data_IF_886538349983
#
_entry.id   IF_886538349983
#
_cell.length_a   1.000
_cell.length_b   1.000
_cell.length_c   1.000
_cell.angle_alpha   90.00
_cell.angle_beta   90.00
_cell.angle_gamma   90.00
#
_symmetry.space_group_name_H-M   'P 1'
#
loop_
_entity.id
_entity.type
_entity.pdbx_description
1 polymer ?
#
# COMPACT_ATOMS: atom_id res chain seq x y z
N UNK A 1 -6.65 22.74 -0.53
CA UNK A 1 -6.14 21.88 -1.15
C UNK A 1 -4.96 21.72 -0.98
N UNK A 2 -4.11 20.15 -0.65
CA UNK A 2 -2.91 19.82 -0.55
C UNK A 2 -2.60 19.33 -1.89
N UNK A 3 -1.07 20.01 -2.28
CA UNK A 3 -0.02 19.22 -3.23
C UNK A 3 1.03 18.38 -3.04
N UNK A 4 1.21 17.69 -2.95
CA UNK A 4 2.29 17.00 -2.81
C UNK A 4 3.12 16.10 -3.72
N UNK A 5 4.37 15.36 -3.82
CA UNK A 5 4.92 14.66 -4.18
C UNK A 5 5.57 12.91 -3.54
N UNK A 6 5.76 11.92 -4.01
CA UNK A 6 6.55 10.77 -3.43
C UNK A 6 8.02 11.69 -3.65
N UNK A 7 8.76 11.72 -2.60
CA UNK A 7 10.58 11.73 -2.67
C UNK A 7 11.33 10.86 -1.99
N UNK A 8 12.46 10.90 -2.46
CA UNK A 8 13.46 9.68 -2.00
C UNK A 8 14.31 10.18 -2.02
N UNK A 9 15.38 11.47 -0.91
CA UNK A 9 16.58 11.66 -0.61
C UNK A 9 17.67 11.19 -0.86
N UNK A 10 17.48 9.94 -0.08
CA UNK A 10 18.48 8.57 -0.19
C UNK A 10 18.61 8.20 -1.53
N UNK A 11 18.30 8.54 -2.55
CA UNK A 11 18.41 8.46 -4.04
C UNK A 11 19.08 9.46 -4.67
N UNK A 12 19.55 10.61 -3.84
CA UNK A 12 20.86 11.51 -4.69
C UNK A 12 21.32 11.89 -3.99
N UNK A 13 22.62 12.41 -4.89
CA UNK A 13 23.49 13.31 -3.66
C UNK A 13 23.01 14.57 -2.73
N UNK A 14 23.65 14.69 -1.50
CA UNK A 14 22.89 16.08 -0.94
C UNK A 14 23.24 17.43 -1.21
N UNK A 15 24.01 17.58 -2.30
CA UNK A 15 23.92 19.03 -2.95
C UNK A 15 23.00 18.91 -3.93
N UNK A 16 21.83 17.90 -4.11
CA UNK A 16 20.81 18.26 -4.63
C UNK A 16 19.88 18.36 -4.24
N UNK A 17 19.41 18.49 -2.48
CA UNK A 17 18.43 18.28 -1.79
C UNK A 17 17.92 19.90 -1.61
N UNK A 18 18.68 21.02 -1.68
CA UNK A 18 18.11 22.42 -1.61
C UNK A 18 18.02 22.51 -3.35
N UNK A 19 18.21 22.13 -4.23
CA UNK A 19 17.62 22.59 -5.50
C UNK A 19 16.25 21.93 -5.36
N UNK A 20 15.95 20.45 -4.92
CA UNK A 20 14.64 20.16 -4.95
C UNK A 20 13.67 20.60 -4.53
N UNK A 21 13.98 20.95 -3.08
CA UNK A 21 13.22 21.50 -2.24
C UNK A 21 12.85 23.22 -2.86
N UNK A 22 13.71 23.99 -3.59
CA UNK A 22 13.41 25.14 -3.85
C UNK A 22 12.19 25.16 -5.04
N UNK A 23 12.38 23.83 -6.25
CA UNK A 23 11.74 23.57 -7.43
C UNK A 23 10.18 23.63 -6.67
N UNK A 24 10.53 22.71 -5.90
CA UNK A 24 9.20 21.97 -5.12
C UNK A 24 8.10 23.38 -4.63
N UNK A 25 8.78 23.97 -3.82
CA UNK A 25 8.25 25.16 -3.57
C UNK A 25 7.90 26.23 -4.83
N UNK A 26 8.53 26.72 -5.67
CA UNK A 26 8.20 27.09 -6.77
C UNK A 26 6.68 26.42 -8.10
N UNK A 27 6.78 25.15 -7.51
CA UNK A 27 5.73 24.48 -7.98
C UNK A 27 4.41 24.15 -7.23
N UNK A 28 4.12 24.71 -5.97
CA UNK A 28 3.90 24.74 -5.19
C UNK A 28 3.23 23.57 -4.31
N UNK A 29 4.11 22.81 -4.42
CA UNK A 29 4.24 22.04 -3.11
C UNK A 29 4.50 21.90 -1.73
N UNK A 30 3.66 21.44 -1.05
CA UNK A 30 3.13 21.87 0.57
C UNK A 30 3.25 20.29 0.83
N UNK A 31 3.38 19.15 0.30
CA UNK A 31 3.85 18.08 1.39
C UNK A 31 4.38 17.16 0.54
N UNK A 32 5.38 16.44 1.23
CA UNK A 32 6.69 14.97 0.53
C UNK A 32 5.65 13.75 1.37
N UNK A 33 6.02 12.79 0.91
CA UNK A 33 5.75 11.54 1.08
C UNK A 33 7.73 10.90 0.98
N UNK A 34 7.66 10.16 2.32
CA UNK A 34 9.39 9.98 2.31
C UNK A 34 9.92 8.67 3.20
N UNK A 35 10.70 7.73 2.55
CA UNK A 35 10.90 6.74 4.24
C UNK A 35 10.53 5.48 4.11
N UNK A 36 9.31 5.08 3.17
CA UNK A 36 8.80 3.82 3.31
C UNK A 36 10.32 2.24 2.66
N UNK A 37 10.63 3.16 2.33
CA UNK A 37 11.40 2.50 1.55
C UNK A 37 13.32 2.33 2.10
N UNK A 38 13.57 2.51 3.16
CA UNK A 38 15.45 3.46 4.08
C UNK A 38 15.17 2.51 5.24
N UNK A 39 14.57 1.35 5.17
CA UNK A 39 15.46 0.43 6.35
C UNK A 39 16.81 0.45 6.19
N UNK A 40 17.61 0.05 5.59
CA UNK A 40 18.76 0.00 5.42
C UNK A 40 19.74 0.90 5.28
N UNK A 41 18.83 2.19 5.05
CA UNK A 41 19.71 3.41 5.59
C UNK A 41 19.35 3.89 6.81
N UNK A 42 18.05 3.52 7.61
CA UNK A 42 17.90 3.96 8.68
C UNK A 42 18.76 2.97 9.91
N UNK A 43 18.99 1.63 9.08
CA UNK A 43 19.30 0.60 10.09
C UNK A 43 20.43 0.16 9.21
N UNK A 44 21.33 0.59 9.22
CA UNK A 44 22.82 -0.18 8.59
C UNK A 44 23.45 -1.44 8.83
N UNK A 45 23.32 -2.10 10.51
CA UNK A 45 23.28 -3.09 10.90
C UNK A 45 22.78 -3.24 11.88
N UNK A 46 22.20 -4.49 12.39
CA UNK A 46 21.45 -4.67 13.42
C UNK A 46 21.80 -4.06 14.71
N UNK A 47 20.41 -2.97 15.09
CA UNK A 47 20.84 -2.50 16.50
C UNK A 47 21.52 -0.92 16.11
N UNK A 48 22.16 -0.58 15.17
CA UNK A 48 22.50 0.25 14.56
C UNK A 48 21.96 1.56 14.04
N UNK A 49 21.32 2.42 14.26
CA UNK A 49 19.97 3.21 14.05
C UNK A 49 20.99 4.88 13.35
N UNK A 50 20.71 5.23 12.31
CA UNK A 50 20.71 6.84 11.99
C UNK A 50 20.08 7.18 11.16
N UNK A 51 19.13 7.83 12.07
CA UNK A 51 17.85 9.04 11.56
C UNK A 51 18.54 10.05 11.18
N UNK A 52 19.53 10.32 11.50
CA UNK A 52 20.05 12.14 11.25
C UNK A 52 20.05 12.61 9.64
N UNK A 53 20.34 11.90 8.89
CA UNK A 53 20.15 12.18 6.97
C UNK A 53 18.66 12.27 7.41
N UNK A 54 17.32 11.88 7.52
CA UNK A 54 16.54 12.25 7.29
C UNK A 54 15.63 12.82 7.79
N UNK A 55 16.19 13.66 8.94
CA UNK A 55 15.75 14.49 10.57
C UNK A 55 16.64 16.22 8.89
N UNK A 56 17.52 15.88 8.67
CA UNK A 56 18.11 16.76 8.02
C UNK A 56 17.20 17.13 6.85
N UNK A 57 16.85 16.20 5.87
CA UNK A 57 16.26 16.42 4.58
C UNK A 57 14.66 17.03 5.01
N UNK A 58 14.27 16.20 6.23
CA UNK A 58 12.80 16.87 7.05
C UNK A 58 12.83 18.32 7.23
N UNK A 59 14.02 18.66 7.85
CA UNK A 59 14.35 19.92 8.42
C UNK A 59 14.43 21.22 7.28
N UNK A 60 15.18 20.74 6.30
CA UNK A 60 15.74 21.57 4.67
C UNK A 60 14.54 21.73 3.92
N UNK A 61 13.37 20.28 4.21
CA UNK A 61 11.83 20.73 3.27
C UNK A 61 11.15 21.52 4.24
N UNK A 62 11.28 21.71 5.35
CA UNK A 62 10.50 22.48 6.37
C UNK A 62 10.96 23.50 6.03
N UNK A 63 12.19 24.68 6.10
CA UNK A 63 12.33 25.66 5.48
C UNK A 63 11.60 26.11 4.29
N UNK A 64 11.96 25.41 3.43
CA UNK A 64 10.42 25.64 1.82
C UNK A 64 9.23 25.93 2.37
N UNK A 65 8.89 25.38 3.53
CA UNK A 65 7.61 25.29 3.69
C UNK A 65 6.84 24.47 3.09
N UNK A 66 7.68 23.43 3.57
CA UNK A 66 6.88 21.74 2.96
C UNK A 66 7.13 20.64 3.87
N UNK A 67 5.86 20.25 4.10
CA UNK A 67 5.61 19.56 5.15
C UNK A 67 5.81 18.31 4.73
N UNK A 68 6.17 16.95 6.28
CA UNK A 68 6.83 15.25 5.39
C UNK A 68 5.40 14.85 5.87
N UNK A 69 4.89 14.00 5.13
CA UNK A 69 4.09 12.35 5.34
C UNK A 69 5.45 11.14 5.55
N UNK A 70 5.51 10.77 7.04
CA UNK A 70 6.99 9.70 6.42
C UNK A 70 6.15 7.89 6.65
N UNK A 71 6.96 7.58 6.00
CA UNK A 71 6.16 6.09 5.72
C UNK A 71 7.29 5.36 6.58
N UNK A 72 6.71 4.24 7.20
CA UNK A 72 7.48 3.48 8.31
C UNK A 72 7.76 2.67 7.26
N UNK A 73 9.30 1.62 7.46
CA UNK A 73 10.11 1.22 6.01
C UNK A 73 9.99 -0.29 6.24
N UNK A 74 8.83 -0.72 6.40
CA UNK A 74 8.64 -2.49 6.71
C UNK A 74 8.64 -2.87 5.12
N UNK A 75 8.04 -2.22 4.24
CA UNK A 75 8.04 -2.61 3.06
C UNK A 75 8.96 -3.63 2.28
N UNK A 76 10.57 -3.03 2.81
CA UNK A 76 11.64 -3.37 2.40
C UNK A 76 12.26 -3.71 3.26
N UNK A 77 13.05 -5.13 4.03
CA UNK A 77 13.92 -5.43 4.63
C UNK A 77 15.62 -5.80 4.51
N UNK A 78 16.28 -5.14 5.58
CA UNK A 78 17.90 -4.85 5.18
C UNK A 78 18.01 -6.17 4.69
N UNK A 79 19.66 -6.90 3.97
CA UNK A 79 20.27 -7.48 3.72
C UNK A 79 20.65 -8.31 4.77
N UNK A 80 20.88 -7.58 6.38
CA UNK A 80 21.98 -8.14 7.50
C UNK A 80 20.32 -9.23 8.13
N UNK A 81 18.97 -8.67 7.99
CA UNK A 81 17.71 -9.38 8.58
C UNK A 81 17.73 -10.24 7.62
N UNK A 82 17.54 -10.95 6.46
CA UNK A 82 18.15 -12.05 5.31
C UNK A 82 19.02 -12.66 5.97
N UNK A 83 20.15 -12.46 6.49
CA UNK A 83 21.21 -12.97 6.41
C UNK A 83 21.15 -14.01 8.79
N UNK A 84 20.24 -13.39 8.96
CA UNK A 84 20.21 -13.46 10.22
C UNK A 84 18.35 -14.55 10.29
N UNK A 85 17.50 -14.14 9.12
CA UNK A 85 16.66 -15.32 9.13
C UNK A 85 16.66 -15.93 7.71
N UNK A 86 17.07 -16.57 7.24
CA UNK A 86 17.10 -17.16 6.05
C UNK A 86 15.53 -17.86 5.59
N UNK A 87 14.38 -17.97 6.60
CA UNK A 87 13.15 -18.87 6.37
C UNK A 87 12.38 -17.64 6.59
N UNK A 88 12.72 -16.16 6.75
CA UNK A 88 12.00 -15.02 6.75
C UNK A 88 10.73 -14.84 5.52
N UNK A 89 11.58 -15.60 4.19
CA UNK A 89 10.51 -15.44 3.07
C UNK A 89 9.12 -15.70 3.12
N UNK A 90 8.11 -15.93 2.30
CA UNK A 90 7.27 -15.64 1.77
C UNK A 90 7.45 -17.05 0.72
N UNK A 91 6.31 -18.14 0.71
CA UNK A 91 6.04 -19.04 0.29
C UNK A 91 4.88 -18.56 -0.81
N UNK A 92 4.88 -18.71 -2.30
CA UNK A 92 3.35 -18.88 -2.79
C UNK A 92 2.79 -20.21 -3.06
N UNK A 93 1.89 -20.10 -3.48
CA UNK A 93 0.40 -20.93 -3.21
C UNK A 93 1.00 -22.20 -3.77
N UNK A 94 1.76 -22.26 -5.26
CA UNK A 94 2.98 -23.09 -5.42
C UNK A 94 4.14 -23.84 -5.19
N UNK A 95 4.29 -23.56 -4.06
CA UNK A 95 5.50 -23.70 -3.19
C UNK A 95 6.61 -23.07 -3.16
N UNK A 96 6.77 -22.22 -4.25
CA UNK A 96 7.75 -21.56 -4.71
C UNK A 96 8.28 -20.62 -3.67
N UNK A 97 9.30 -20.07 -3.20
CA UNK A 97 9.71 -18.84 -2.31
C UNK A 97 10.49 -18.36 -2.99
N UNK A 98 9.83 -16.96 -2.52
CA UNK A 98 10.46 -15.75 -2.64
C UNK A 98 11.60 -14.90 -2.18
N UNK A 99 12.77 -14.26 -3.11
CA UNK A 99 13.96 -14.21 -2.89
C UNK A 99 14.05 -12.59 -2.55
N UNK A 100 14.95 -12.23 -1.77
CA UNK A 100 15.75 -10.87 -1.25
C UNK A 100 15.64 -10.27 -2.46
N UNK A 101 15.35 -9.02 -2.38
CA UNK A 101 15.62 -8.04 -3.03
C UNK A 101 14.38 -7.08 -3.71
N UNK A 102 13.31 -7.63 -3.19
CA UNK A 102 11.96 -7.10 -3.99
C UNK A 102 11.29 -6.85 -2.44
N UNK A 103 9.67 -5.98 -3.21
CA UNK A 103 9.14 -5.62 -2.41
C UNK A 103 7.70 -6.37 -1.20
N UNK A 104 8.12 -6.14 0.47
CA UNK A 104 6.93 -7.34 0.79
C UNK A 104 7.42 -8.42 0.66
N UNK A 105 8.33 -9.11 0.33
CA UNK A 105 8.59 -10.61 0.17
C UNK A 105 8.71 -11.21 1.97
N UNK A 106 8.80 -10.68 2.71
CA UNK A 106 9.03 -11.40 4.10
C UNK A 106 7.62 -11.86 4.73
N UNK A 107 7.59 -12.81 5.20
CA UNK A 107 6.54 -13.01 6.20
C UNK A 107 6.27 -12.55 7.35
N UNK A 108 4.75 -11.98 7.37
CA UNK A 108 4.36 -11.61 8.22
C UNK A 108 3.92 -11.89 9.63
N UNK A 109 4.23 -13.29 9.38
CA UNK A 109 3.62 -14.20 10.61
C UNK A 109 5.53 -14.15 11.39
N UNK A 110 6.58 -14.17 10.39
CA UNK A 110 7.76 -14.68 10.88
C UNK A 110 7.75 -13.72 11.85
N UNK A 111 8.29 -14.77 12.96
CA UNK A 111 7.95 -13.77 14.36
C UNK A 111 9.47 -12.98 14.53
N UNK A 112 10.55 -13.40 14.06
CA UNK A 112 11.81 -12.40 13.93
C UNK A 112 11.70 -11.36 12.84
N UNK A 113 11.11 -11.39 11.75
CA UNK A 113 10.25 -10.34 11.05
C UNK A 113 9.69 -9.10 11.50
N UNK A 114 8.74 -9.95 12.56
CA UNK A 114 7.67 -8.94 13.65
C UNK A 114 8.69 -8.27 14.09
N UNK A 115 9.38 -8.51 14.81
CA UNK A 115 9.95 -8.30 15.73
C UNK A 115 10.79 -6.72 15.59
N UNK A 116 11.87 -7.35 14.41
CA UNK A 116 12.64 -6.31 13.86
C UNK A 116 12.09 -5.11 13.02
N UNK A 117 10.54 -5.38 12.89
CA UNK A 117 9.54 -4.36 12.13
C UNK A 117 9.30 -3.31 13.19
N UNK A 118 8.60 -4.04 14.47
CA UNK A 118 8.26 -3.43 15.97
C UNK A 118 9.65 -2.61 16.12
N UNK A 119 10.82 -2.88 16.17
CA UNK A 119 12.09 -2.14 16.65
C UNK A 119 12.27 -0.94 15.45
N UNK A 120 12.19 -1.05 14.47
CA UNK A 120 12.70 0.00 13.75
C UNK A 120 11.42 1.09 13.42
N UNK A 121 10.19 0.83 13.36
CA UNK A 121 8.73 1.55 13.58
C UNK A 121 9.15 2.49 15.20
N UNK A 122 9.36 1.66 15.93
CA UNK A 122 9.46 2.31 17.24
C UNK A 122 10.76 3.39 17.19
N UNK A 123 11.95 2.99 16.81
CA UNK A 123 12.77 3.75 17.12
C UNK A 123 12.58 4.80 15.79
N UNK A 124 12.27 5.08 14.84
CA UNK A 124 12.28 5.72 13.77
C UNK A 124 11.23 6.73 14.62
N UNK A 125 10.02 5.97 14.85
CA UNK A 125 8.85 7.41 15.46
C UNK A 125 9.82 8.02 16.75
N UNK A 126 10.13 7.19 17.79
CA UNK A 126 10.89 7.87 18.87
C UNK A 126 11.49 9.43 18.63
N UNK A 127 12.35 9.04 17.62
CA UNK A 127 13.54 9.82 17.01
C UNK A 127 12.78 11.20 16.02
N UNK A 128 11.74 10.85 15.59
CA UNK A 128 11.24 11.51 14.16
C UNK A 128 9.57 12.19 14.50
N UNK A 129 9.30 11.46 15.50
CA UNK A 129 7.86 11.91 16.07
C UNK A 129 7.74 13.19 16.07
N UNK A 130 7.96 13.60 16.88
CA UNK A 130 7.85 15.16 17.35
C UNK A 130 8.57 15.84 16.40
N UNK A 131 9.17 15.95 15.28
CA UNK A 131 9.73 16.68 14.57
C UNK A 131 8.65 17.66 13.92
N UNK A 132 8.53 19.06 14.54
CA UNK A 132 7.38 19.98 14.15
C UNK A 132 6.80 20.10 12.27
N UNK A 133 7.75 19.51 11.04
CA UNK A 133 7.89 19.20 10.13
C UNK A 133 7.18 17.72 9.32
N UNK A 134 7.12 16.70 10.46
CA UNK A 134 6.04 15.76 10.50
C UNK A 134 4.84 15.67 10.52
N UNK A 135 4.30 15.91 9.46
CA UNK A 135 2.43 16.03 9.76
C UNK A 135 1.76 15.23 9.80
N UNK A 136 2.01 13.78 8.91
CA UNK A 136 1.52 12.76 8.72
C UNK A 136 2.13 11.30 8.91
N UNK A 137 2.01 10.02 8.78
CA UNK A 137 2.10 8.90 8.91
C UNK A 137 1.48 8.08 8.08
N UNK A 138 1.70 7.19 7.18
CA UNK A 138 2.11 6.55 6.36
C UNK A 138 2.25 5.01 6.74
N UNK A 139 1.58 4.15 7.21
CA UNK A 139 1.75 2.57 7.58
C UNK A 139 2.65 2.00 6.03
N UNK A 140 3.70 1.55 6.25
CA UNK A 140 4.33 0.74 5.29
C UNK A 140 4.33 0.91 3.73
N UNK A 141 3.78 0.05 2.86
CA UNK A 141 3.62 0.66 1.19
C UNK A 141 2.35 -0.56 1.05
N UNK A 142 1.25 -0.39 0.22
CA UNK A 142 0.60 -1.13 -0.65
C UNK A 142 0.68 -1.97 -0.26
N UNK A 143 0.14 -3.00 0.94
CA UNK A 143 0.00 -4.02 1.63
C UNK A 143 -0.94 -4.91 0.67
N UNK A 144 -0.24 -6.38 0.62
CA UNK A 144 -0.39 -7.15 -0.42
C UNK A 144 -0.07 -7.12 -1.91
N UNK A 145 0.67 -5.90 -2.61
CA UNK A 145 1.03 -5.77 -4.03
C UNK A 145 2.04 -7.04 -4.00
N UNK A 146 2.08 -7.20 -5.45
CA UNK A 146 2.82 -8.23 -6.46
C UNK A 146 2.05 -9.47 -5.75
N UNK A 147 1.39 -9.89 -5.30
CA UNK A 147 1.12 -11.02 -4.85
C UNK A 147 1.42 -11.60 -3.12
N UNK A 148 1.81 -10.61 -2.49
CA UNK A 148 2.19 -10.80 -1.08
C UNK A 148 1.04 -10.45 -0.05
N UNK A 149 -0.29 -10.13 -0.40
CA UNK A 149 -0.97 -10.22 0.73
C UNK A 149 -1.51 -12.10 1.43
N UNK A 150 -1.30 -12.90 0.62
CA UNK A 150 -0.97 -14.37 0.91
C UNK A 150 0.31 -15.03 1.08
N UNK A 151 0.65 -15.66 2.19
CA UNK A 151 1.40 -16.83 2.68
C UNK A 151 1.29 -17.90 2.65
N UNK A 152 1.88 -19.18 2.50
CA UNK A 152 1.77 -20.56 2.43
C UNK A 152 3.15 -21.23 3.26
N UNK A 153 3.31 -20.61 3.69
CA UNK A 153 4.79 -21.18 4.80
C UNK A 153 4.18 -21.74 6.31
N UNK A 154 5.06 -22.62 6.92
CA UNK A 154 4.35 -22.89 8.04
C UNK A 154 4.20 -21.97 9.27
N UNK A 155 5.04 -20.80 9.22
CA UNK A 155 4.19 -20.26 10.36
C UNK A 155 3.26 -19.44 9.70
N UNK A 156 3.01 -19.53 8.62
CA UNK A 156 0.99 -19.00 8.54
C UNK A 156 0.22 -20.26 8.56
N UNK A 157 0.63 -21.42 8.36
CA UNK A 157 -0.05 -22.72 8.70
C UNK A 157 -0.48 -22.72 10.40
N UNK A 158 0.79 -22.50 11.02
CA UNK A 158 0.34 -22.52 12.56
C UNK A 158 -0.80 -21.56 13.00
N UNK A 159 -0.62 -20.50 12.81
CA UNK A 159 -1.26 -19.19 12.62
C UNK A 159 -2.79 -19.07 12.05
N UNK A 160 -3.15 -19.85 10.58
CA UNK A 160 -4.40 -20.27 10.40
C UNK A 160 -4.88 -20.84 11.43
N UNK A 161 -4.14 -22.26 12.36
CA UNK A 161 -4.82 -23.26 12.45
C UNK A 161 -5.44 -22.47 14.04
N UNK A 162 -4.71 -21.53 14.61
CA UNK A 162 -4.90 -20.70 16.12
C UNK A 162 -5.99 -19.77 15.71
N UNK A 163 -5.74 -19.09 14.32
CA UNK A 163 -7.20 -18.62 13.68
C UNK A 163 -8.18 -18.96 13.83
N UNK A 164 -8.43 -20.49 13.43
CA UNK A 164 -10.05 -21.56 13.28
C UNK A 164 -10.15 -21.70 14.59
N UNK A 165 -9.24 -22.09 15.85
CA UNK A 165 -9.33 -22.18 16.67
C UNK A 165 -10.19 -21.11 17.38
N UNK A 166 -9.73 -19.89 17.02
CA UNK A 166 -10.44 -18.74 17.54
C UNK A 166 -12.11 -18.91 16.92
N UNK A 167 -11.99 -18.96 15.39
CA UNK A 167 -13.32 -18.54 14.44
C UNK A 167 -14.73 -19.41 15.12
N UNK A 168 -13.98 -20.40 15.29
CA UNK A 168 -15.04 -21.79 15.99
C UNK A 168 -14.79 -22.37 17.13
N UNK A 169 -14.30 -21.13 17.91
CA UNK A 169 -14.32 -21.49 19.20
C UNK A 169 -14.04 -23.08 19.97
N UNK A 170 -12.74 -23.55 19.19
CA UNK A 170 -12.78 -24.51 19.43
C UNK A 170 -13.36 -25.97 19.09
N UNK A 171 -14.43 -25.56 18.46
CA UNK A 171 -14.90 -26.60 18.14
C UNK A 171 -14.99 -27.53 16.36
N UNK A 172 -14.14 -28.18 16.38
CA UNK A 172 -13.83 -29.01 14.99
C UNK A 172 -15.01 -29.52 14.29
N UNK A 173 -16.13 -29.78 15.00
CA UNK A 173 -17.49 -30.34 14.23
C UNK A 173 -17.97 -28.99 13.70
N UNK A 174 -18.03 -27.91 14.15
CA UNK A 174 -19.15 -27.01 13.88
C UNK A 174 -17.97 -26.26 12.27
N UNK A 175 -16.91 -26.62 12.41
CA UNK A 175 -16.25 -26.35 11.04
C UNK A 175 -15.94 -27.05 10.19
N UNK A 176 -16.12 -28.37 10.55
CA UNK A 176 -16.51 -29.55 9.56
C UNK A 176 -17.95 -29.43 8.78
N UNK A 177 -18.94 -28.51 9.57
CA UNK A 177 -20.12 -28.42 9.52
C UNK A 177 -20.15 -27.54 8.29
N UNK A 178 -19.27 -25.96 8.86
CA UNK A 178 -19.38 -24.66 8.27
C UNK A 178 -18.90 -25.49 6.49
N UNK A 179 -17.84 -26.13 6.54
CA UNK A 179 -17.06 -26.56 5.29
C UNK A 179 -17.46 -27.77 4.62
N UNK A 180 -18.69 -28.27 5.39
CA UNK A 180 -18.94 -29.62 4.34
C UNK A 180 -18.17 -30.49 4.07
N UNK A 181 -17.34 -30.75 5.05
CA UNK A 181 -16.06 -31.69 4.56
C UNK A 181 -16.09 -32.85 4.87
N UNK A 182 -17.41 -33.33 5.15
CA UNK A 182 -18.17 -35.10 4.47
C UNK A 182 -17.95 -35.02 3.27
N UNK A 183 -17.79 -34.11 2.69
CA UNK A 183 -17.76 -34.15 0.62
C UNK A 183 -16.40 -34.89 0.42
N UNK A 184 -16.22 -35.79 -0.18
CA UNK A 184 -14.75 -36.41 -0.57
C UNK A 184 -14.00 -36.97 1.21
N UNK A 185 -14.79 -37.10 1.89
CA UNK A 185 -14.10 -37.56 2.71
C UNK A 185 -13.12 -36.71 3.77
N UNK A 186 -13.18 -35.12 3.68
CA UNK A 186 -12.42 -34.62 3.90
C UNK A 186 -12.14 -33.87 5.66
N UNK A 187 -12.96 -34.87 6.38
CA UNK A 187 -13.16 -34.47 7.94
C UNK A 187 -11.78 -34.21 8.60
N UNK A 188 -12.11 -33.52 9.27
CA UNK A 188 -10.79 -33.37 10.40
C UNK A 188 -11.58 -33.47 11.81
N UNK A 189 -10.35 -34.59 12.69
CA UNK A 189 -10.47 -34.71 13.84
C UNK A 189 -9.97 -33.58 14.74
N UNK A 190 -8.93 -32.61 14.36
CA UNK A 190 -8.47 -31.32 14.98
C UNK A 190 -7.89 -30.53 14.44
N UNK A 191 -8.10 -29.05 14.33
CA UNK A 191 -7.56 -27.96 14.27
C UNK A 191 -5.91 -28.24 13.37
N UNK A 192 -4.75 -29.50 14.09
CA UNK A 192 -3.34 -29.34 13.77
C UNK A 192 -3.80 -29.78 12.26
N UNK A 193 -4.77 -30.18 12.11
CA UNK A 193 -4.64 -31.48 10.66
C UNK A 193 -4.79 -30.22 9.20
N UNK A 194 -5.13 -29.16 9.82
CA UNK A 194 -5.35 -28.24 8.05
C UNK A 194 -3.99 -28.25 7.51
N UNK A 195 -3.96 -27.89 7.02
CA UNK A 195 -2.73 -27.41 6.26
C UNK A 195 -3.52 -26.08 4.93
N UNK A 196 -2.78 -25.17 4.66
CA UNK A 196 -2.94 -24.00 3.81
C UNK A 196 -3.64 -24.57 2.15
N UNK A 197 -4.27 -23.86 1.88
CA UNK A 197 -4.55 -24.32 0.36
C UNK A 197 -3.77 -24.09 -0.70
N UNK A 198 -2.61 -24.39 -0.80
CA UNK A 198 -1.73 -24.78 -1.79
C UNK A 198 -2.30 -25.17 -3.05
N UNK A 199 -1.76 -24.71 -4.35
CA UNK A 199 -2.15 -25.03 -5.99
C UNK A 199 -1.92 -26.48 -5.75
N UNK A 200 -2.13 -27.16 -6.89
CA UNK A 200 -1.62 -28.15 -7.21
C UNK A 200 -1.43 -28.53 -8.90
N UNK A 201 -0.23 -28.82 -9.23
CA UNK A 201 0.60 -28.20 -10.65
C UNK A 201 -0.37 -28.91 -11.49
N UNK A 202 -1.60 -29.92 -11.31
CA UNK A 202 -2.48 -30.24 -12.27
C UNK A 202 -3.97 -29.48 -12.03
N UNK A 203 -3.73 -28.52 -11.67
CA UNK A 203 -5.37 -27.94 -11.22
C UNK A 203 -6.00 -27.66 -12.36
N UNK A 204 -7.34 -28.42 -12.89
CA UNK A 204 -8.46 -28.07 -13.57
C UNK A 204 -9.41 -27.19 -12.27
N UNK A 205 -10.17 -26.67 -13.16
CA UNK A 205 -10.90 -25.62 -12.80
C UNK A 205 -11.83 -26.69 -11.32
N UNK A 206 -12.24 -27.86 -11.43
CA UNK A 206 -12.67 -28.73 -10.50
C UNK A 206 -11.50 -29.15 -9.43
N UNK A 207 -10.29 -28.71 -9.56
CA UNK A 207 -9.72 -30.00 -8.73
C UNK A 207 -9.03 -28.67 -7.65
N UNK A 208 -10.23 -27.86 -7.08
CA UNK A 208 -9.39 -26.87 -6.18
C UNK A 208 -9.52 -27.48 -4.12
N UNK A 209 -9.14 -26.98 -3.62
CA UNK A 209 -9.23 -26.73 -2.63
C UNK A 209 -10.62 -26.81 -2.08
N UNK A 210 -10.93 -27.32 -0.77
CA UNK A 210 -12.63 -26.88 -0.08
C UNK A 210 -12.77 -25.56 -0.29
N UNK A 211 -13.42 -25.07 -0.91
CA UNK A 211 -13.89 -23.63 -0.79
C UNK A 211 -14.15 -22.86 0.29
N UNK A 212 -14.81 -23.67 1.31
CA UNK A 212 -15.24 -22.86 3.01
C UNK A 212 -13.53 -22.34 3.48
N UNK A 213 -12.21 -23.79 2.70
CA UNK A 213 -11.22 -23.87 3.76
C UNK A 213 -10.53 -22.92 2.92
N UNK A 214 -10.80 -22.82 1.52
CA UNK A 214 -9.88 -21.08 0.56
C UNK A 214 -10.22 -19.95 1.30
N UNK A 215 -11.53 -19.74 1.36
CA UNK A 215 -12.21 -18.65 2.07
C UNK A 215 -11.81 -17.78 2.92
N UNK A 216 -11.84 -18.99 4.52
CA UNK A 216 -11.07 -18.69 5.80
C UNK A 216 -9.75 -18.70 5.58
N UNK A 217 -9.26 -19.11 4.56
CA UNK A 217 -7.58 -18.54 4.22
C UNK A 217 -7.83 -16.87 3.54
N UNK A 218 -8.59 -16.70 2.96
CA UNK A 218 -8.23 -15.23 2.57
C UNK A 218 -8.45 -14.40 2.87
N UNK A 219 -9.41 -14.95 4.54
CA UNK A 219 -10.05 -13.72 5.83
C UNK A 219 -8.71 -13.90 6.48
N UNK A 220 -8.29 -14.76 6.95
CA UNK A 220 -7.11 -15.25 7.73
C UNK A 220 -5.81 -14.22 7.09
N UNK A 221 -5.84 -14.49 5.52
CA UNK A 221 -4.29 -13.57 5.31
C UNK A 221 -4.63 -12.07 5.14
N UNK A 222 -5.93 -11.52 4.83
CA UNK A 222 -6.15 -10.01 5.30
C UNK A 222 -6.21 -9.67 6.99
N UNK A 223 -6.72 -10.37 7.57
CA UNK A 223 -6.86 -9.93 9.30
C UNK A 223 -4.92 -10.13 9.49
N UNK A 224 -3.89 -11.08 8.88
CA UNK A 224 -2.97 -10.73 9.14
C UNK A 224 -2.53 -9.62 8.99
N UNK A 225 -2.83 -9.05 7.91
CA UNK A 225 -1.89 -7.77 7.15
C UNK A 225 -2.69 -6.86 7.95
N UNK A 226 -3.86 -6.26 8.56
CA UNK A 226 -4.49 -5.85 9.62
C UNK A 226 -4.14 -5.60 10.59
N UNK A 227 -3.62 -6.76 11.14
CA UNK A 227 -2.82 -7.04 12.23
C UNK A 227 -1.49 -6.44 12.66
N UNK A 228 -0.61 -6.71 11.71
CA UNK A 228 0.75 -5.84 11.01
C UNK A 228 0.51 -4.53 10.99
N UNK A 229 -0.79 -4.35 10.35
CA UNK A 229 -0.72 -2.53 10.60
C UNK A 229 -1.17 -1.99 11.60
N UNK A 230 -2.07 -2.46 12.44
CA UNK A 230 -2.18 -1.95 13.86
C UNK A 230 -0.99 -1.75 14.87
N UNK A 231 -0.08 -2.76 14.99
CA UNK A 231 1.28 -2.75 15.40
C UNK A 231 2.09 -1.39 15.74
N UNK A 232 2.01 -1.55 14.09
CA UNK A 232 2.57 -0.01 13.44
C UNK A 232 1.79 1.33 14.20
N UNK A 233 0.46 1.17 13.61
CA UNK A 233 -0.59 2.60 14.51
C UNK A 233 -0.13 2.29 15.76
N UNK A 234 0.18 1.60 16.75
CA UNK A 234 0.03 1.53 18.58
C UNK A 234 1.45 2.15 18.12
N UNK A 235 2.18 2.25 17.81
CA UNK A 235 3.82 2.65 17.91
C UNK A 235 4.00 3.82 17.55
N UNK A 236 3.36 4.16 16.70
CA UNK A 236 2.93 5.55 15.83
C UNK A 236 2.44 6.55 16.63
N UNK A 237 1.18 6.26 17.35
CA UNK A 237 0.36 7.19 18.09
C UNK A 237 1.07 7.34 19.67
N UNK A 238 1.85 6.29 19.90
CA UNK A 238 2.53 6.32 21.60
C UNK A 238 3.47 7.24 21.13
N UNK A 239 4.42 7.56 19.90
CA UNK A 239 5.64 8.23 19.89
C UNK A 239 5.47 9.11 19.13
N UNK A 240 4.32 9.62 18.53
CA UNK A 240 3.67 10.78 17.92
C UNK A 240 2.20 10.81 17.64
N UNK A 241 2.20 11.44 18.71
CA UNK A 241 0.41 11.61 19.27
C UNK A 241 -0.37 13.01 18.31
N UNK A 242 -1.42 13.10 18.53
CA UNK A 242 -2.05 13.84 17.22
C UNK A 242 -1.95 14.10 15.60
N UNK A 243 -1.11 13.11 15.00
CA UNK A 243 -0.79 12.88 13.61
C UNK A 243 -1.73 12.08 13.40
N UNK A 244 -1.74 12.35 12.25
CA UNK A 244 -2.75 11.19 11.53
C UNK A 244 -2.17 10.22 10.97
N UNK A 245 -2.76 9.35 11.03
CA UNK A 245 -2.08 7.85 9.99
C UNK A 245 -2.92 7.32 8.93
N UNK A 246 -2.36 7.21 8.09
CA UNK A 246 -2.82 6.80 6.79
C UNK A 246 -1.91 5.45 6.66
N UNK A 247 -2.74 4.55 5.26
CA UNK A 247 -1.99 4.06 4.61
C UNK A 247 -2.49 4.19 2.61
N UNK A 248 -1.39 3.81 2.02
CA UNK A 248 -1.46 3.71 0.34
C UNK A 248 -2.46 2.75 0.05
N UNK A 249 -3.44 2.51 -0.38
CA UNK A 249 -4.40 1.63 -0.58
C UNK A 249 -4.53 1.53 -2.38
N UNK A 250 -4.93 0.64 -2.99
CA UNK A 250 -4.58 -0.34 -4.05
C UNK A 250 -5.93 0.12 -4.96
N UNK A 251 -7.04 1.06 -4.72
CA UNK A 251 -8.19 0.91 -5.48
C UNK A 251 -9.38 -0.28 -5.34
N UNK A 252 -9.63 -0.64 -6.48
CA UNK A 252 -10.40 -1.96 -6.32
C UNK A 252 -9.69 -3.28 -6.21
N UNK A 253 -8.65 -3.04 -5.33
CA UNK A 253 -7.53 -4.53 -4.95
C UNK A 253 -8.56 -5.47 -4.15
N UNK A 254 -8.07 -6.91 -4.36
CA UNK A 254 -9.46 -8.09 -4.08
C UNK A 254 -8.56 -9.05 -3.32
N UNK A 255 -7.28 -8.68 -2.62
CA UNK A 255 -6.64 -9.50 -1.81
C UNK A 255 -6.95 -9.34 -0.22
N UNK A 256 -7.05 -8.11 0.19
CA UNK A 256 -7.47 -7.52 1.60
C UNK A 256 -8.52 -6.76 1.55
N UNK A 257 -9.24 -7.02 3.10
CA UNK A 257 -10.14 -6.36 3.15
C UNK A 257 -10.54 -5.14 3.72
N UNK A 258 -10.41 -3.99 2.64
CA UNK A 258 -10.43 -2.26 2.92
C UNK A 258 -10.96 -1.82 4.05
N UNK A 259 -12.15 -2.69 4.36
CA UNK A 259 -13.22 -1.84 5.40
C UNK A 259 -12.31 -2.32 6.59
N UNK A 260 -11.99 -3.14 6.79
CA UNK A 260 -11.15 -3.85 8.24
C UNK A 260 -9.77 -3.09 8.16
N UNK A 261 -8.99 -2.76 7.09
CA UNK A 261 -7.50 -2.47 7.16
C UNK A 261 -7.73 -0.56 7.16
N UNK A 262 -8.51 -0.47 6.72
CA UNK A 262 -8.94 1.12 6.83
C UNK A 262 -9.52 1.64 7.92
N UNK A 263 -10.13 0.84 9.00
CA UNK A 263 -10.90 0.95 10.31
C UNK A 263 -9.98 1.76 11.38
N UNK A 264 -8.92 1.46 11.31
CA UNK A 264 -8.00 2.28 12.35
C UNK A 264 -7.08 3.25 12.29
N UNK A 265 -7.21 3.88 10.41
CA UNK A 265 -6.53 4.71 9.98
C UNK A 265 -7.48 6.25 10.20
N UNK A 266 -6.68 7.18 10.17
CA UNK A 266 -7.39 8.70 10.53
C UNK A 266 -7.80 9.07 9.14
N UNK A 267 -6.81 9.13 8.25
CA UNK A 267 -7.35 8.92 6.13
C UNK A 267 -6.99 7.73 5.49
N UNK A 268 -8.09 7.58 4.82
CA UNK A 268 -7.81 6.54 3.33
C UNK A 268 -6.95 7.66 2.67
N UNK A 269 -5.81 6.69 2.32
CA UNK A 269 -5.25 7.66 0.98
C UNK A 269 -5.23 5.84 -0.10
N UNK A 270 -4.74 6.63 -0.93
CA UNK A 270 -4.63 5.05 -2.26
C UNK A 270 -3.94 5.82 -2.98
N UNK A 271 -3.65 4.92 -4.20
CA UNK A 271 -2.96 4.98 -5.42
C UNK A 271 -3.14 4.74 -6.73
N UNK A 272 -3.59 6.13 -7.10
CA UNK A 272 -4.23 6.26 -8.51
C UNK A 272 -3.54 5.86 -9.74
N UNK A 273 -2.89 4.92 -10.69
CA UNK A 273 -2.45 5.21 -11.53
C UNK A 273 -3.78 4.70 -13.11
N UNK A 274 -3.77 5.83 -13.64
CA UNK A 274 -5.21 5.74 -14.41
C UNK A 274 -4.95 4.67 -16.11
N UNK A 275 -3.59 4.98 -16.52
CA UNK A 275 -2.88 3.98 -17.15
C UNK A 275 -2.34 2.62 -16.49
N UNK A 276 -2.94 1.78 -16.85
CA UNK A 276 -2.53 0.32 -16.45
C UNK A 276 -2.03 0.07 -17.22
N UNK A 277 -1.24 -1.29 -16.92
CA UNK A 277 0.41 -1.63 -17.55
C UNK A 277 0.10 -1.71 -19.11
N UNK A 278 -1.08 -2.37 -19.64
CA UNK A 278 -1.39 -2.39 -21.27
C UNK A 278 -1.01 -1.80 -22.23
N UNK A 279 -1.03 -0.52 -22.01
CA UNK A 279 -0.46 0.77 -22.73
C UNK A 279 -1.97 1.14 -23.49
N UNK A 280 -3.00 0.70 -23.29
CA UNK A 280 -4.25 1.50 -23.62
C UNK A 280 -4.79 2.75 -22.56
N UNK A 281 -5.40 3.67 -23.03
CA UNK A 281 -5.67 4.91 -22.29
C UNK A 281 -7.21 4.42 -21.99
N UNK A 282 -7.33 3.99 -20.39
CA UNK A 282 -8.50 3.85 -20.16
C UNK A 282 -9.01 4.79 -19.72
N UNK A 283 -10.13 5.17 -20.35
CA UNK A 283 -10.88 6.59 -19.20
C UNK A 283 -10.72 6.55 -17.78
N UNK A 284 -10.62 8.07 -17.12
CA UNK A 284 -10.48 7.82 -15.42
C UNK A 284 -11.88 7.06 -15.07
N UNK A 285 -11.47 6.40 -14.36
CA UNK A 285 -12.45 5.28 -13.42
C UNK A 285 -12.99 6.20 -12.10
N UNK A 286 -13.40 6.58 -12.48
CA UNK A 286 -14.86 7.31 -11.37
C UNK A 286 -14.42 6.08 -9.57
N UNK A 287 -15.24 5.11 -9.85
CA UNK A 287 -15.24 3.81 -8.79
C UNK A 287 -14.53 3.45 -7.73
N UNK A 288 -13.11 3.40 -8.20
CA UNK A 288 -12.06 3.92 -7.21
C UNK A 288 -12.07 4.73 -6.08
N UNK A 289 -12.07 6.45 -6.51
CA UNK A 289 -12.29 7.03 -5.74
C UNK A 289 -13.78 7.04 -4.92
N UNK A 290 -14.70 6.76 -5.43
CA UNK A 290 -15.43 6.45 -4.50
C UNK A 290 -15.82 5.60 -3.66
N UNK A 291 -14.95 4.49 -4.03
CA UNK A 291 -14.76 2.84 -2.84
C UNK A 291 -13.77 4.02 -2.06
N UNK A 292 -12.85 4.24 -2.02
CA UNK A 292 -11.78 5.07 -0.89
C UNK A 292 -12.44 5.96 -0.05
N UNK A 293 -13.30 6.66 -0.88
CA UNK A 293 -14.14 7.63 -0.35
C UNK A 293 -15.36 6.93 0.69
N UNK A 294 -15.88 5.90 0.36
CA UNK A 294 -16.54 5.21 0.91
C UNK A 294 -16.43 4.34 2.16
N UNK A 295 -15.22 4.12 2.43
CA UNK A 295 -14.45 3.24 3.51
C UNK A 295 -14.58 3.98 4.91
N UNK A 296 -14.98 5.45 4.83
CA UNK A 296 -14.84 6.16 6.15
C UNK A 296 -15.78 7.00 5.97
N UNK A 297 -16.43 7.42 4.77
CA UNK A 297 -17.51 8.41 4.42
C UNK A 297 -16.79 9.48 4.47
N UNK A 298 -15.34 9.70 4.36
CA UNK A 298 -14.61 11.34 4.57
C UNK A 298 -13.82 11.31 3.55
N UNK A 299 -13.69 12.80 3.20
CA UNK A 299 -12.18 12.91 2.31
C UNK A 299 -11.49 11.91 2.00
N UNK A 300 -10.58 11.95 0.98
CA UNK A 300 -9.57 10.77 1.15
C UNK A 300 -8.08 11.74 0.12
N UNK A 301 -6.95 10.94 0.34
CA UNK A 301 -6.21 11.38 0.21
C UNK A 301 -5.53 10.62 -1.40
N UNK A 302 -4.99 11.62 -2.23
CA UNK A 302 -4.40 10.43 -3.17
C UNK A 302 -2.75 10.54 -3.31
N UNK A 303 -2.24 9.44 -2.70
CA UNK A 303 -1.21 9.42 -2.24
C UNK A 303 0.17 9.50 -3.16
N UNK A 304 -0.64 8.33 -4.20
CA UNK A 304 0.56 8.19 -5.78
C UNK A 304 -0.20 8.23 -6.77
N UNK A 305 -0.71 9.60 -7.12
CA UNK A 305 -1.25 10.03 -8.73
C UNK A 305 0.47 9.78 -9.90
N UNK A 306 0.11 8.94 -10.47
CA UNK A 306 0.64 8.58 -11.93
C UNK A 306 0.74 10.30 -12.50
N UNK A 307 2.27 10.54 -12.42
CA UNK A 307 2.89 11.94 -13.40
C UNK A 307 3.92 11.29 -14.75
N UNK A 308 3.59 10.27 -15.16
CA UNK A 308 4.19 9.68 -16.08
C UNK A 308 3.83 8.58 -16.76
N UNK A 309 5.08 7.78 -17.65
CA UNK A 309 4.46 6.16 -18.49
C UNK A 309 4.99 5.24 -17.09
N UNK A 310 4.44 4.48 -16.82
CA UNK A 310 4.75 3.32 -16.08
C UNK A 310 5.96 2.65 -16.82
N UNK A 311 6.40 1.62 -15.84
CA UNK A 311 7.44 1.02 -16.33
C UNK A 311 7.83 -0.44 -15.95
N UNK A 312 7.05 -1.08 -15.62
CA UNK A 312 6.85 -2.57 -14.53
C UNK A 312 6.59 -3.25 -16.06
N UNK A 313 7.44 -3.16 -16.84
CA UNK A 313 7.89 -4.74 -18.23
C UNK A 313 7.37 -4.29 -19.44
N UNK A 314 5.97 -3.33 -19.56
CA UNK A 314 5.64 -2.80 -20.50
C UNK A 314 5.65 -1.11 -20.43
N UNK A 315 5.78 -0.37 -20.88
CA UNK A 315 5.89 1.05 -21.30
C UNK A 315 4.55 1.44 -21.53
N UNK A 316 3.97 2.35 -20.61
CA UNK A 316 2.14 2.79 -20.81
C UNK A 316 2.73 4.23 -21.32
N UNK A 317 1.63 4.70 -22.15
CA UNK A 317 2.07 6.20 -22.68
C UNK A 317 2.46 6.80 -21.84
N UNK A 318 2.75 7.83 -22.80
CA UNK A 318 3.16 9.09 -21.86
C UNK A 318 1.89 10.08 -21.67
N UNK A 319 1.90 10.57 -20.34
CA UNK A 319 0.51 11.55 -20.60
C UNK A 319 0.25 12.00 -21.84
N UNK A 320 -0.95 12.52 -22.32
CA UNK A 320 -1.16 13.81 -23.08
C UNK A 320 -0.96 14.96 -22.39
N UNK A 321 -0.77 16.51 -22.56
CA UNK A 321 -0.73 17.69 -22.35
C UNK A 321 -1.88 18.00 -21.50
N UNK A 322 -2.19 18.23 -20.15
CA UNK A 322 -3.35 18.37 -19.44
C UNK A 322 -3.91 17.36 -18.69
N UNK A 323 -3.28 15.62 -19.23
CA UNK A 323 -3.97 14.86 -18.64
C UNK A 323 -4.26 14.71 -17.10
N UNK A 324 -2.17 15.17 -16.38
CA UNK A 324 -2.09 14.87 -15.30
C UNK A 324 -3.35 15.94 -14.44
N UNK A 325 -3.26 16.97 -15.16
CA UNK A 325 -4.17 18.20 -14.52
C UNK A 325 -5.50 17.72 -14.50
N UNK A 326 -5.75 17.04 -15.37
CA UNK A 326 -7.93 16.05 -15.34
C UNK A 326 -8.12 15.23 -14.10
N UNK A 327 -7.11 14.16 -14.29
CA UNK A 327 -7.09 13.23 -12.97
C UNK A 327 -6.70 14.06 -11.51
N UNK A 328 -6.13 14.75 -11.51
CA UNK A 328 -5.87 15.34 -10.18
C UNK A 328 -7.41 16.18 -9.76
N UNK A 329 -8.28 17.34 -10.64
CA UNK A 329 -9.28 17.24 -10.97
C UNK A 329 -10.84 16.46 -10.53
N UNK A 330 -10.28 15.36 -11.44
CA UNK A 330 -11.47 14.26 -11.38
C UNK A 330 -11.40 13.51 -10.10
N UNK A 331 -10.32 13.29 -9.17
CA UNK A 331 -9.88 13.11 -7.62
C UNK A 331 -10.84 13.98 -6.98
N UNK A 332 -9.79 15.60 -6.94
CA UNK A 332 -10.79 16.48 -6.13
C UNK A 332 -12.43 16.35 -6.58
N UNK A 333 -12.93 16.28 -7.32
CA UNK A 333 -14.40 16.36 -7.41
C UNK A 333 -15.40 15.06 -7.10
N UNK A 334 -14.16 13.79 -6.40
CA UNK A 334 -14.30 12.94 -5.82
C UNK A 334 -14.28 12.76 -4.49
N UNK A 335 -13.78 14.03 -3.78
CA UNK A 335 -13.11 14.13 -2.44
C UNK A 335 -12.16 13.82 -2.04
N UNK A 336 -11.11 14.30 -3.00
CA UNK A 336 -9.64 13.93 -2.87
C UNK A 336 -8.98 15.77 -1.58
N UNK A 337 -8.89 15.66 -1.07
CA UNK A 337 -8.45 16.60 0.00
C UNK A 337 -6.56 17.12 -0.26
N UNK A 338 -6.30 16.28 -0.77
CA UNK A 338 -4.61 15.67 -1.29
C UNK A 338 -4.25 15.58 -2.28
N UNK A 339 -3.67 15.71 -3.70
CA UNK A 339 -3.03 14.92 -4.75
C UNK A 339 -1.54 14.79 -4.52
N UNK A 340 -1.01 13.58 -4.28
CA UNK A 340 0.44 13.58 -4.18
C UNK A 340 0.65 12.63 -5.28
N UNK A 341 2.12 13.27 -6.31
CA UNK A 341 2.59 12.22 -7.20
C UNK A 341 3.46 11.63 -7.51
N UNK A 342 2.91 10.23 -7.47
CA UNK A 342 4.87 9.80 -8.00
C UNK A 342 5.06 10.08 -9.47
N UNK A 343 6.19 10.44 -9.36
CA UNK A 343 7.02 10.66 -7.83
C UNK A 343 8.05 11.96 -8.09
N UNK A 344 8.61 13.01 -7.64
CA UNK A 344 9.28 14.01 -7.97
C UNK A 344 10.05 13.93 -8.94
N UNK A 345 11.52 12.89 -8.85
CA UNK A 345 12.23 13.16 -10.16
C UNK A 345 11.79 11.14 -10.84
N UNK A 346 12.00 10.73 -11.96
CA UNK A 346 12.33 9.81 -12.10
C UNK A 346 14.02 8.69 -11.99
N UNK A 347 13.83 7.91 -11.41
CA UNK A 347 14.59 7.17 -10.53
C UNK A 347 15.80 6.39 -11.89
N UNK A 348 17.13 6.84 -11.72
CA UNK A 348 18.33 6.48 -12.45
C UNK A 348 18.79 5.00 -12.35
N UNK A 349 18.18 4.23 -11.31
CA UNK A 349 18.52 2.84 -11.11
C UNK A 349 17.63 1.81 -10.20
N UNK A 350 17.67 0.96 -10.18
CA UNK A 350 16.76 -0.30 -9.72
C UNK A 350 15.83 -0.63 -10.55
N UNK A 351 14.84 -1.27 -9.92
CA UNK A 351 13.70 -1.60 -10.21
C UNK A 351 12.61 -0.90 -11.28
N UNK A 352 12.52 0.16 -10.80
CA UNK A 352 12.12 1.69 -11.34
C UNK A 352 12.67 2.35 -12.28
N UNK A 353 13.77 2.03 -12.52
CA UNK A 353 14.47 3.03 -13.49
C UNK A 353 13.52 3.44 -14.98
N UNK A 354 12.81 2.69 -15.38
CA UNK A 354 12.03 3.48 -16.38
C UNK A 354 10.80 3.29 -15.80
N UNK A 355 10.15 4.09 -14.75
CA UNK A 355 9.35 4.70 -14.34
C UNK A 355 9.36 6.55 -13.85
N UNK A 356 8.41 7.09 -14.14
CA UNK A 356 8.40 8.51 -14.37
C UNK A 356 8.83 8.99 -13.12
N UNK A 357 8.80 10.66 -13.47
CA UNK A 357 9.12 11.45 -12.39
C UNK A 357 8.57 12.85 -12.73
N UNK A 358 8.10 13.83 -11.78
CA UNK A 358 7.83 15.17 -12.54
C UNK A 358 9.15 15.72 -12.87
N UNK A 359 10.19 15.62 -12.53
CA UNK A 359 11.83 15.66 -13.51
C UNK A 359 11.94 14.49 -14.07
N UNK A 360 12.30 14.60 -15.18
CA UNK A 360 12.90 13.71 -15.80
C UNK A 360 14.31 13.31 -15.19
N UNK A 361 14.97 11.79 -15.88
CA UNK A 361 16.07 11.50 -15.11
C UNK A 361 17.00 12.69 -15.26
N UNK A 362 17.24 13.40 -15.83
CA UNK A 362 18.20 14.19 -15.87
C UNK A 362 17.98 15.39 -14.79
N UNK A 363 17.05 16.02 -13.74
CA UNK A 363 16.67 16.19 -12.92
C UNK A 363 16.14 17.69 -13.54
N UNK A 364 15.73 17.87 -14.76
CA UNK A 364 15.70 19.40 -15.16
C UNK A 364 14.23 19.93 -15.30
N UNK A 365 13.36 20.91 -15.04
CA UNK A 365 12.30 21.00 -15.31
C UNK A 365 11.65 21.00 -16.75
N UNK A 366 10.65 20.39 -17.11
CA UNK A 366 10.03 20.10 -18.28
C UNK A 366 8.77 20.82 -18.60
N UNK A 367 7.82 19.73 -19.07
CA UNK A 367 6.23 19.90 -19.87
C UNK A 367 5.67 19.53 -18.45
N UNK A 368 5.88 18.37 -17.27
CA UNK A 368 5.50 17.55 -16.40
C UNK A 368 5.54 18.84 -15.43
N UNK A 369 6.86 19.50 -15.02
CA UNK A 369 7.16 20.41 -14.21
C UNK A 369 6.03 21.26 -14.37
N UNK A 370 5.82 21.62 -15.38
CA UNK A 370 5.49 23.50 -15.98
C UNK A 370 3.54 23.12 -15.53
N UNK A 371 3.24 21.86 -16.26
CA UNK A 371 1.70 21.42 -16.00
C UNK A 371 1.65 21.32 -14.20
N UNK A 372 2.59 20.85 -13.39
CA UNK A 372 2.32 20.87 -11.84
C UNK A 372 2.31 22.12 -11.33
N UNK A 373 2.98 22.96 -11.77
CA UNK A 373 3.34 24.60 -11.14
C UNK A 373 1.77 24.64 -11.59
N UNK A 374 1.27 24.95 -13.05
CA UNK A 374 0.18 25.24 -13.16
C UNK A 374 -0.65 24.82 -11.56
N UNK A 375 -0.95 23.43 -11.80
CA UNK A 375 -2.06 22.88 -11.02
C UNK A 375 -2.00 23.29 -9.46
N UNK A 376 -0.46 23.94 -8.81
CA UNK A 376 0.08 24.40 -7.82
C UNK A 376 -0.64 25.84 -7.49
N UNK A 377 -0.60 26.82 -9.07
CA UNK A 377 -1.60 28.17 -8.34
C UNK A 377 -2.73 27.84 -8.13
N UNK A 378 -3.57 26.76 -8.76
CA UNK A 378 -5.02 26.54 -9.15
C UNK A 378 -5.69 26.29 -7.75
N UNK A 379 -4.39 24.98 -7.45
CA UNK A 379 -4.78 24.36 -6.38
C UNK A 379 -4.54 25.53 -5.18
N UNK A 380 -3.66 26.53 -4.96
CA UNK A 380 -3.81 27.69 -4.01
C UNK A 380 -5.63 28.77 -3.73
N UNK A 381 -5.20 28.78 -5.57
CA UNK A 381 -6.27 29.97 -5.72
C UNK A 381 -7.89 29.66 -5.21
N UNK A 382 -8.14 27.95 -5.21
CA UNK A 382 -9.01 27.25 -4.84
C UNK A 382 -9.22 26.84 -3.78
N UNK A 383 -8.61 26.81 -2.22
CA UNK A 383 -8.46 26.27 -1.44
C UNK A 383 -9.32 26.29 -0.44
N UNK A 384 -9.96 27.72 -0.56
CA UNK A 384 -10.81 28.30 0.35
C UNK A 384 -12.12 27.83 -0.41
N UNK A 385 -12.36 27.53 -1.42
CA UNK A 385 -13.20 27.38 -1.68
C UNK A 385 -14.18 25.59 -1.45
N UNK A 386 -12.63 25.15 -1.18
CA UNK A 386 -12.70 23.85 -1.44
C UNK A 386 -12.28 23.03 -0.15
N UNK A 387 -12.40 23.79 1.08
CA UNK A 387 -11.75 23.43 2.16
C UNK A 387 -13.34 23.32 3.15
N UNK A 388 -12.85 22.12 3.36
CA UNK A 388 -14.37 21.37 4.18
C UNK A 388 -15.41 20.90 3.54
N UNK A 389 -15.11 21.09 2.34
CA UNK A 389 -16.02 20.49 1.05
C UNK A 389 -16.33 19.07 0.96
N UNK A 390 -17.47 18.31 0.90
CA UNK A 390 -17.97 17.45 0.73
C UNK A 390 -18.99 16.68 -0.10
N UNK A 391 -18.43 15.41 -0.94
CA UNK A 391 -18.97 15.09 -2.01
C UNK A 391 -20.67 14.47 -1.26
N UNK A 392 -21.64 14.70 -1.68
CA UNK A 392 -22.98 14.23 -1.56
C UNK A 392 -23.45 13.10 -2.70
N UNK A 393 -23.90 12.17 -2.45
CA UNK A 393 -23.95 10.82 -3.41
C UNK A 393 -25.27 10.63 -3.12
N UNK A 394 -26.64 10.02 -4.05
CA UNK A 394 -27.45 10.06 -4.14
C UNK A 394 -28.04 8.78 -4.16
N UNK A 395 -27.28 7.90 -4.46
CA UNK A 395 -26.80 6.44 -4.98
C UNK A 395 -25.53 5.85 -4.06
N UNK A 396 -25.99 4.78 -3.71
CA UNK A 396 -24.87 3.84 -2.83
C UNK A 396 -24.81 2.62 -3.78
N UNK A 397 -23.56 1.96 -3.88
CA UNK A 397 -23.39 0.76 -3.93
C UNK A 397 -22.78 -0.02 -3.30
N UNK A 398 -23.13 -1.26 -2.66
CA UNK A 398 -22.92 -1.98 -1.55
C UNK A 398 -21.53 -3.07 -2.46
N UNK A 399 -20.83 -2.92 -1.52
CA UNK A 399 -19.62 -4.00 -1.70
C UNK A 399 -19.24 -4.69 -0.47
N UNK A 400 -18.74 -5.98 -0.64
CA UNK A 400 -18.49 -6.47 0.55
C UNK A 400 -17.35 -7.36 -0.01
N UNK A 401 -16.48 -8.12 0.46
CA UNK A 401 -15.10 -8.99 0.21
C UNK A 401 -15.22 -10.53 0.18
N UNK A 402 -16.31 -10.67 1.19
CA UNK A 402 -16.92 -12.45 1.64
C UNK A 402 -17.81 -12.71 0.35
N UNK A 403 -18.32 -12.12 0.13
CA UNK A 403 -18.85 -11.94 -1.56
C UNK A 403 -18.42 -12.42 -2.84
N UNK A 404 -17.50 -11.13 -2.77
CA UNK A 404 -16.23 -11.04 -3.67
C UNK A 404 -15.58 -12.25 -4.01
N UNK A 405 -14.91 -12.52 -2.53
CA UNK A 405 -14.11 -13.98 -2.63
C UNK A 405 -14.75 -15.28 -2.59
N UNK A 406 -15.69 -15.43 -1.98
CA UNK A 406 -16.71 -16.59 -2.14
C UNK A 406 -16.80 -16.54 -3.71
N UNK A 407 -17.51 -16.16 -5.09
CA UNK A 407 -17.58 -15.53 -5.89
C UNK A 407 -16.67 -16.15 -7.16
N UNK A 408 -15.27 -15.73 -6.34
CA UNK A 408 -13.78 -15.56 -6.68
C UNK A 408 -13.40 -16.63 -7.26
N UNK A 409 -13.57 -17.62 -6.05
CA UNK A 409 -13.41 -19.18 -5.71
C UNK A 409 -13.83 -20.23 -6.72
N UNK A 410 -14.73 -19.63 -6.47
CA UNK A 410 -15.51 -20.52 -7.66
C UNK A 410 -16.54 -19.82 -8.57
N UNK A 411 -16.20 -19.34 -9.25
CA UNK A 411 -17.24 -19.21 -10.17
C UNK A 411 -17.84 -19.90 -10.91
N UNK A 412 -19.42 -19.76 -11.08
CA UNK A 412 -20.30 -20.62 -11.84
C UNK A 412 -20.97 -19.74 -13.11
N UNK A 413 -20.34 -18.62 -13.76
CA UNK A 413 -20.53 -18.33 -14.66
C UNK A 413 -19.58 -18.12 -15.65
N UNK A 414 -18.76 -18.24 -15.23
CA UNK A 414 -17.77 -18.25 -16.33
C UNK A 414 -16.03 -17.69 -16.00
N UNK A 415 -14.70 -18.73 -16.23
CA UNK A 415 -13.63 -18.70 -16.11
C UNK A 415 -13.01 -17.67 -15.68
N UNK A 416 -13.37 -16.52 -16.98
CA UNK A 416 -12.73 -14.90 -16.92
C UNK A 416 -13.64 -14.16 -15.69
N UNK A 417 -14.89 -14.83 -14.84
CA UNK A 417 -15.41 -14.15 -13.85
C UNK A 417 -14.88 -12.88 -13.02
N UNK A 418 -15.06 -11.91 -13.52
CA UNK A 418 -14.41 -10.34 -12.57
C UNK A 418 -15.31 -9.62 -11.57
N UNK A 419 -15.45 -9.94 -10.33
CA UNK A 419 -16.43 -9.31 -9.77
C UNK A 419 -16.74 -7.73 -10.26
N UNK A 420 -15.75 -6.95 -10.38
CA UNK A 420 -15.72 -5.60 -10.76
C UNK A 420 -16.30 -5.29 -11.77
N UNK A 421 -16.91 -6.27 -12.87
CA UNK A 421 -17.64 -6.02 -14.07
C UNK A 421 -19.14 -5.84 -13.52
N UNK A 422 -19.66 -6.08 -12.38
CA UNK A 422 -20.83 -6.15 -11.60
C UNK A 422 -21.07 -4.88 -11.32
N UNK A 423 -19.90 -3.81 -11.01
CA UNK A 423 -19.98 -2.64 -10.94
C UNK A 423 -20.16 -1.39 -11.42
#
# INVERSE_FOLDING_TARGET
>A
MLLGVAYYPEHWPRSRWETDARLMQEAGITRVRMGEFAWQRLEPREGRFDFAWLAEAIDLLGRYGIKTILGTPTPTYPAWLHQLYPDIHQIKSNGQVKEFGQRQDACKNHPGYRAHARRIVAEMTAALGQNPNVVAWQTDNEFGCHGTARCYCDYCRQAFQEWLCGRFHNDIAALNEAWGTVFWSQEYNDFSEIDVPRDTPDRTANDGANPGLVLDFYRFSSDVQVAFQREQIELIRQNSPGRPITHNLMGLFSDIDYFKLAADLDIVSWDNYPFAANGTDRPPQPLPHDLMRGLKRRNVWVMEQGSGPGGWGVFAATPQPGQMRLWAYQAVARGADMISFFRWRSCRFGREQYWHGILYHHGQPQRRYAELQQLGREFQSLSSELEGSVVTSAVAILSDYDSRWALEIQPNTDDGFDYRALA
#
